data_IF_180783490368
#
_entry.id   IF_180783490368
#
_cell.length_a   1.000
_cell.length_b   1.000
_cell.length_c   1.000
_cell.angle_alpha   90.00
_cell.angle_beta   90.00
_cell.angle_gamma   90.00
#
_symmetry.space_group_name_H-M   'P 1'
#
loop_
_entity.id
_entity.type
_entity.pdbx_description
1 polymer ?
#
# COMPACT_ATOMS: atom_id res chain seq x y z
N UNK A 1 8.49 -1.92 -23.73
CA UNK A 1 8.92 -0.75 -22.84
C UNK A 1 8.44 -1.05 -21.50
N UNK A 2 9.64 -1.09 -20.38
CA UNK A 2 9.30 -1.96 -19.22
C UNK A 2 8.30 -0.91 -18.24
N UNK A 3 7.34 -0.88 -18.05
CA UNK A 3 6.49 -0.10 -17.13
C UNK A 3 6.98 -0.41 -15.29
N UNK A 4 7.27 -1.58 -15.58
CA UNK A 4 7.49 -1.96 -13.98
C UNK A 4 8.52 -1.37 -13.51
N UNK A 5 9.18 -0.64 -12.53
CA UNK A 5 10.03 -0.08 -11.75
C UNK A 5 10.24 -0.91 -10.63
N UNK A 6 10.90 -2.05 -10.57
CA UNK A 6 11.40 -2.91 -9.64
C UNK A 6 12.91 -2.23 -8.63
N UNK A 7 12.60 -2.02 -7.55
CA UNK A 7 13.47 -0.73 -7.20
C UNK A 7 14.57 -2.28 -6.35
N UNK A 8 15.70 -2.34 -6.92
CA UNK A 8 17.13 -3.08 -6.76
C UNK A 8 18.30 -2.36 -6.17
N UNK A 9 18.14 -0.92 -5.16
CA UNK A 9 18.80 -0.87 -4.74
C UNK A 9 19.44 -1.31 -3.23
N UNK A 10 19.91 -1.71 -3.41
CA UNK A 10 20.77 -3.06 -2.38
C UNK A 10 21.48 -2.16 -1.00
N UNK A 11 21.52 -0.75 -1.51
CA UNK A 11 21.64 0.20 -0.29
C UNK A 11 21.07 1.07 0.47
N UNK A 12 19.67 1.00 0.22
CA UNK A 12 18.92 2.13 0.74
C UNK A 12 17.78 1.06 1.14
N UNK A 13 17.45 0.48 0.35
CA UNK A 13 16.27 -1.06 0.98
C UNK A 13 16.55 -1.40 2.55
N UNK A 14 17.88 -1.49 2.97
CA UNK A 14 18.33 -2.03 4.41
C UNK A 14 18.11 -1.24 5.44
N UNK A 15 17.53 0.20 5.23
CA UNK A 15 17.20 1.22 6.19
C UNK A 15 15.94 1.08 6.92
N UNK A 16 15.76 0.30 7.93
CA UNK A 16 14.47 0.53 8.87
C UNK A 16 13.78 2.13 8.49
N UNK A 17 14.77 3.02 8.50
CA UNK A 17 14.43 4.31 8.81
C UNK A 17 13.98 5.30 7.14
N UNK A 18 13.61 4.68 6.30
CA UNK A 18 13.46 5.68 5.26
C UNK A 18 12.56 5.21 4.53
N UNK A 19 12.04 6.24 4.01
CA UNK A 19 10.41 6.51 3.75
C UNK A 19 10.47 7.32 2.05
N UNK A 20 9.30 6.37 1.85
CA UNK A 20 9.16 6.96 0.39
C UNK A 20 7.51 8.10 0.70
N UNK A 21 7.05 8.98 0.27
CA UNK A 21 6.16 10.45 0.59
C UNK A 21 5.27 9.66 -0.86
N UNK A 22 4.16 9.37 -0.74
CA UNK A 22 3.29 9.46 -1.71
C UNK A 22 2.10 10.22 -1.54
N UNK A 23 0.90 10.98 -2.57
CA UNK A 23 0.44 10.98 -2.42
C UNK A 23 -1.56 10.00 -3.04
N UNK A 24 -2.09 10.09 -2.20
CA UNK A 24 -3.40 9.44 -2.81
C UNK A 24 -4.73 10.44 -2.28
N UNK A 25 -5.80 10.50 -3.07
CA UNK A 25 -7.08 11.19 -3.37
C UNK A 25 -6.50 12.86 -2.32
N UNK A 26 -5.46 13.34 -2.67
CA UNK A 26 -5.25 14.85 -1.86
C UNK A 26 -4.07 14.63 -0.44
N UNK A 27 -4.29 13.72 0.10
CA UNK A 27 -3.35 13.33 1.62
C UNK A 27 -1.94 12.53 1.41
N UNK A 28 -1.54 13.32 1.82
CA UNK A 28 0.29 12.65 1.80
C UNK A 28 0.92 11.08 2.84
N UNK A 29 0.41 10.08 1.95
CA UNK A 29 1.03 9.35 2.91
C UNK A 29 2.88 8.70 2.95
N UNK A 30 3.31 8.20 3.41
CA UNK A 30 4.49 7.56 3.47
C UNK A 30 3.92 6.07 3.46
N UNK A 31 5.61 5.39 2.57
CA UNK A 31 5.33 3.93 3.17
C UNK A 31 6.97 3.87 3.66
N UNK A 32 7.28 2.99 4.16
CA UNK A 32 8.66 2.36 4.68
C UNK A 32 9.08 1.74 3.08
N UNK A 33 10.64 2.48 3.10
CA UNK A 33 11.22 2.14 1.57
C UNK A 33 11.46 0.68 1.50
N UNK A 34 11.68 -0.25 2.90
CA UNK A 34 12.47 -1.54 2.18
C UNK A 34 10.68 -2.73 1.98
N UNK A 35 9.42 -1.97 2.07
CA UNK A 35 8.52 -3.01 2.34
C UNK A 35 7.77 -2.36 0.34
N UNK A 36 8.57 -1.67 -0.45
CA UNK A 36 8.58 -1.54 -1.47
C UNK A 36 8.94 -2.30 -2.57
N UNK A 37 7.80 -3.04 -2.81
CA UNK A 37 8.62 -3.73 -4.33
C UNK A 37 9.15 -3.17 -5.36
N UNK A 38 7.95 -2.30 -5.96
CA UNK A 38 7.89 -1.55 -7.04
C UNK A 38 6.54 -0.67 -7.33
N UNK A 39 6.80 -0.42 -8.61
CA UNK A 39 5.45 0.37 -9.12
C UNK A 39 5.52 -0.17 -10.41
N UNK A 40 4.02 0.00 -10.53
CA UNK A 40 3.23 -0.01 -12.42
C UNK A 40 2.18 0.54 -12.47
N UNK A 41 2.29 0.65 -14.23
CA UNK A 41 0.92 1.68 -14.44
C UNK A 41 0.56 0.33 -15.31
N UNK A 42 1.32 -0.63 -15.87
CA UNK A 42 0.64 -1.71 -16.83
C UNK A 42 0.26 -2.57 -16.26
N UNK A 43 -0.96 -3.30 -16.00
CA UNK A 43 -1.23 -4.52 -15.53
C UNK A 43 -2.79 -4.20 -16.01
N UNK A 44 -3.24 -6.14 -16.05
CA UNK A 44 -4.35 -6.14 -15.75
C UNK A 44 -5.42 -6.26 -14.77
N UNK A 45 -6.41 -5.66 -14.90
CA UNK A 45 -7.35 -5.93 -13.69
C UNK A 45 -8.26 -6.48 -13.67
N UNK A 46 -8.54 -7.32 -12.75
CA UNK A 46 -9.28 -8.47 -12.54
C UNK A 46 -10.62 -8.32 -11.32
N UNK A 47 -11.61 -7.65 -11.67
CA UNK A 47 -12.51 -7.48 -10.60
C UNK A 47 -12.78 -8.99 -9.91
N UNK A 48 -12.91 -8.52 -8.33
CA UNK A 48 -13.56 -9.56 -7.68
C UNK A 48 -14.87 -8.74 -6.60
N UNK A 49 -16.23 -8.81 -7.64
CA UNK A 49 -17.43 -8.10 -7.48
C UNK A 49 -17.74 -8.63 -5.84
N UNK A 50 -17.27 -10.18 -5.52
CA UNK A 50 -18.40 -10.70 -4.55
C UNK A 50 -17.07 -10.85 -3.41
N UNK A 51 -16.01 -10.26 -3.12
CA UNK A 51 -14.74 -10.65 -2.36
C UNK A 51 -14.91 -9.38 -1.25
N UNK A 52 -14.02 -8.95 -0.61
CA UNK A 52 -13.79 -7.97 0.21
C UNK A 52 -14.05 -6.84 -0.33
N UNK A 53 -14.70 -5.74 0.52
CA UNK A 53 -15.30 -4.63 0.07
C UNK A 53 -13.64 -3.74 0.02
N UNK A 54 -12.86 -3.88 0.80
CA UNK A 54 -11.41 -3.85 0.96
C UNK A 54 -10.66 -3.99 -0.34
N UNK A 55 -10.61 -5.41 -0.49
CA UNK A 55 -10.15 -5.86 -2.15
C UNK A 55 -10.93 -5.96 -2.87
N UNK A 56 -10.86 -4.65 -3.85
CA UNK A 56 -11.92 -4.57 -5.08
C UNK A 56 -11.74 -5.25 -6.02
N UNK A 57 -10.28 -6.09 -6.07
CA UNK A 57 -9.90 -7.01 -7.38
C UNK A 57 -8.48 -7.71 -7.42
N UNK A 58 -7.66 -7.90 -8.05
CA UNK A 58 -6.35 -8.21 -8.38
C UNK A 58 -6.21 -7.71 -9.64
N UNK A 59 -4.64 -7.27 -9.46
CA UNK A 59 -3.96 -6.77 -10.90
C UNK A 59 -3.06 -7.79 -11.21
N UNK A 60 -3.06 -8.01 -12.31
CA UNK A 60 -2.25 -8.93 -13.17
C UNK A 60 -1.25 -8.37 -13.47
N UNK A 61 0.10 -8.36 -12.92
CA UNK A 61 1.36 -7.92 -13.73
C UNK A 61 2.25 -8.96 -14.15
N UNK A 62 2.70 -8.66 -14.83
CA UNK A 62 3.74 -9.46 -15.93
C UNK A 62 2.44 -10.79 -15.82
N UNK A 63 3.22 -12.26 -14.81
CA UNK A 63 2.96 -13.33 -14.69
C UNK A 63 2.32 -13.74 -12.99
N UNK A 64 2.70 -12.74 -12.16
CA UNK A 64 1.77 -12.38 -11.19
C UNK A 64 0.38 -11.49 -10.63
N UNK A 65 -0.49 -12.60 -9.85
CA UNK A 65 -1.66 -11.69 -9.38
C UNK A 65 -1.81 -11.21 -7.99
N UNK A 66 -1.56 -9.95 -8.28
CA UNK A 66 -1.28 -8.74 -6.92
C UNK A 66 -2.85 -8.36 -6.51
N UNK A 67 -2.77 -8.52 -5.30
CA UNK A 67 -4.00 -8.22 -4.38
C UNK A 67 -4.17 -7.02 -4.72
N UNK A 68 -4.94 -5.87 -4.76
CA UNK A 68 -5.06 -4.49 -4.94
C UNK A 68 -6.21 -4.30 -3.44
N UNK A 69 -5.30 -3.51 -2.67
CA UNK A 69 -6.38 -3.20 -1.66
C UNK A 69 -6.61 -1.21 -2.06
N UNK A 70 -8.19 -1.42 -1.71
CA UNK A 70 -8.34 0.32 -1.56
C UNK A 70 -7.88 1.02 -0.71
N UNK A 71 -6.87 1.46 -0.60
CA UNK A 71 -5.96 2.48 0.78
C UNK A 71 -6.89 3.31 1.22
N UNK A 72 -8.25 4.12 0.38
CA UNK A 72 -9.16 5.03 1.19
C UNK A 72 -10.51 4.47 1.67
N UNK A 73 -10.52 3.65 1.09
CA UNK A 73 -11.60 2.36 2.04
C UNK A 73 -11.35 2.19 3.21
N UNK A 74 -9.96 1.61 2.99
CA UNK A 74 -9.36 1.24 4.43
C UNK A 74 -9.07 2.16 5.54
N UNK A 75 -8.80 3.31 5.50
CA UNK A 75 -8.60 4.54 6.18
C UNK A 75 -9.76 4.97 6.31
N UNK A 76 -11.00 4.71 5.88
CA UNK A 76 -12.53 4.96 6.96
C UNK A 76 -13.35 5.89 5.29
N UNK A 77 -12.01 6.34 4.37
CA UNK A 77 -13.60 6.80 3.40
C UNK A 77 -14.09 6.04 2.43
N UNK A 78 -15.23 5.93 2.51
CA UNK A 78 -16.60 5.17 1.56
C UNK A 78 -16.50 5.37 0.35
N UNK A 79 -16.30 6.87 -0.10
CA UNK A 79 -16.80 7.08 -1.48
C UNK A 79 -15.87 6.62 -2.60
N UNK A 80 -14.90 6.39 -2.04
CA UNK A 80 -13.58 5.70 -3.92
C UNK A 80 -13.30 4.83 -3.80
N UNK A 81 -13.78 4.50 -5.44
CA UNK A 81 -14.00 3.41 -6.18
C UNK A 81 -12.54 3.50 -7.16
N UNK A 82 -12.23 2.10 -6.84
CA UNK A 82 -10.97 1.80 -7.33
C UNK A 82 -11.19 1.17 -9.07
N UNK A 83 -10.67 2.04 -10.15
CA UNK A 83 -11.51 1.80 -11.38
C UNK A 83 -10.78 0.56 -12.15
N UNK A 84 -9.51 0.80 -11.89
CA UNK A 84 -8.64 -0.52 -12.76
C UNK A 84 -7.59 0.18 -13.07
N UNK A 85 -7.40 1.44 -13.42
CA UNK A 85 -6.81 2.23 -14.17
C UNK A 85 -5.19 3.23 -13.41
N UNK A 86 -5.03 2.91 -12.14
CA UNK A 86 -4.55 3.60 -11.35
C UNK A 86 -2.91 3.28 -11.40
N UNK A 87 -2.17 3.97 -11.21
CA UNK A 87 -1.10 3.65 -10.60
C UNK A 87 -0.92 2.85 -9.63
N UNK A 88 -0.17 1.89 -9.89
CA UNK A 88 0.27 1.10 -8.39
C UNK A 88 1.24 0.92 -7.75
N UNK A 89 1.35 1.22 -6.28
CA UNK A 89 2.80 0.55 -5.27
C UNK A 89 2.45 -0.31 -4.81
N UNK A 90 3.51 -1.42 -5.36
CA UNK A 90 3.57 -2.97 -4.79
C UNK A 90 4.45 -2.95 -4.06
N UNK A 91 3.41 -3.47 -2.76
CA UNK A 91 4.56 -3.66 -1.22
C UNK A 91 4.65 -5.26 -1.01
N UNK A 92 5.65 -5.37 0.00
CA UNK A 92 5.54 -6.73 0.96
C UNK A 92 5.67 -6.50 2.13
N UNK A 93 4.86 -7.06 2.47
CA UNK A 93 4.71 -7.29 4.37
C UNK A 93 4.77 -8.46 4.62
N UNK A 94 5.08 -9.22 5.31
CA UNK A 94 5.30 -10.26 6.72
C UNK A 94 4.27 -10.33 7.35
N UNK A 95 3.06 -11.40 6.70
CA UNK A 95 1.77 -11.60 7.64
C UNK A 95 2.03 -13.31 8.07
N UNK A 96 1.72 -13.06 9.31
CA UNK A 96 1.69 -14.37 10.03
C UNK A 96 3.02 -14.96 9.52
N UNK A 97 3.88 -15.03 9.50
CA UNK A 97 5.14 -16.04 8.77
C UNK A 97 5.36 -15.89 7.50
N UNK A 98 4.52 -15.35 6.52
CA UNK A 98 4.44 -15.05 4.98
C UNK A 98 4.72 -14.15 4.37
N UNK A 99 5.85 -13.85 3.18
CA UNK A 99 5.90 -12.66 2.50
C UNK A 99 4.53 -12.70 1.72
N UNK A 100 3.94 -11.71 1.42
CA UNK A 100 2.35 -11.10 1.24
C UNK A 100 2.86 -10.14 0.05
N UNK A 101 2.59 -10.20 -0.77
CA UNK A 101 2.35 -8.65 -1.99
C UNK A 101 1.50 -8.64 -2.58
N UNK A 102 1.11 -7.57 -2.47
CA UNK A 102 -0.13 -6.80 -2.62
C UNK A 102 0.19 -5.13 -3.18
N UNK A 103 -0.94 -4.39 -3.71
CA UNK A 103 -0.29 -3.12 -4.29
C UNK A 103 -1.87 -2.22 -3.92
N UNK A 104 -0.99 -1.08 -3.55
CA UNK A 104 -2.07 -0.07 -3.16
C UNK A 104 -2.10 1.30 -4.17
N UNK A 105 -3.48 2.07 -4.70
CA UNK A 105 -2.84 2.99 -5.67
C UNK A 105 -2.84 4.23 -5.17
N UNK A 106 -1.71 4.91 -5.94
CA UNK A 106 -1.25 5.96 -5.58
C UNK A 106 -1.23 7.35 -6.80
N UNK A 107 -1.40 8.48 -6.61
CA UNK A 107 -2.00 9.52 -7.75
C UNK A 107 -0.50 10.00 -8.08
N UNK A 108 0.40 10.48 -6.52
CA UNK A 108 1.77 10.76 -7.11
C UNK A 108 3.14 10.60 -6.45
N UNK A 109 4.23 10.37 -6.22
CA UNK A 109 5.30 10.68 -5.81
C UNK A 109 5.54 11.63 -5.01
N UNK A 110 5.77 11.27 -3.81
CA UNK A 110 6.74 12.24 -3.10
C UNK A 110 8.41 12.10 -3.13
N UNK A 111 8.79 13.05 -2.26
CA UNK A 111 10.55 12.43 -1.70
C UNK A 111 10.52 11.09 -0.83
N UNK A 112 11.83 10.77 -1.31
CA UNK A 112 12.41 10.00 -0.16
C UNK A 112 12.88 10.29 0.84
N UNK A 113 12.61 10.31 2.51
CA UNK A 113 13.27 10.98 3.43
C UNK A 113 13.58 9.80 4.37
N UNK A 114 14.46 10.02 5.59
CA UNK A 114 15.30 9.90 6.45
C UNK A 114 14.25 10.01 7.67
N UNK A 115 13.67 9.03 8.46
CA UNK A 115 12.71 9.15 9.50
C UNK A 115 13.08 8.80 10.72
N UNK A 116 14.31 9.74 11.53
CA UNK A 116 14.38 9.61 12.89
C UNK A 116 12.71 9.60 13.67
N UNK A 117 13.23 8.41 14.98
CA UNK A 117 12.40 8.20 16.03
C UNK A 117 11.66 9.74 16.60
N UNK A 118 13.06 10.40 16.78
CA UNK A 118 12.34 12.01 17.23
C UNK A 118 11.66 12.64 16.36
N UNK A 119 11.73 12.92 15.31
CA UNK A 119 10.86 13.09 13.94
C UNK A 119 9.65 13.38 13.91
N UNK A 120 9.13 11.91 14.36
CA UNK A 120 7.63 11.02 14.38
C UNK A 120 6.68 11.70 15.13
N UNK A 121 5.58 12.50 15.01
CA UNK A 121 4.73 13.15 15.99
C UNK A 121 3.65 11.61 16.17
N UNK A 122 3.27 10.74 17.31
CA UNK A 122 2.16 10.16 17.22
C UNK A 122 0.99 10.63 16.54
N UNK A 123 -0.35 9.36 15.87
CA UNK A 123 -0.89 9.97 15.71
C UNK A 123 -1.93 10.17 16.59
N UNK A 124 -2.51 11.31 16.13
CA UNK A 124 -3.81 11.94 17.46
C UNK A 124 -4.96 11.17 17.80
N UNK A 125 -5.28 10.85 19.00
CA UNK A 125 -6.18 9.87 19.54
C UNK A 125 -7.44 10.26 18.93
N UNK A 126 -7.81 11.49 18.61
CA UNK A 126 -9.17 12.55 18.99
C UNK A 126 -8.96 12.99 17.73
N UNK A 127 -10.03 13.29 16.65
CA UNK A 127 -10.36 13.94 15.46
C UNK A 127 -9.49 13.18 14.39
N UNK A 128 -9.11 12.01 14.47
CA UNK A 128 -8.12 11.57 12.98
C UNK A 128 -9.10 11.42 12.30
N UNK A 129 -8.42 11.73 11.25
CA UNK A 129 -9.33 11.97 9.60
C UNK A 129 -9.43 10.51 9.27
N UNK A 130 -8.48 9.33 9.67
CA UNK A 130 -8.32 7.55 9.37
C UNK A 130 -8.59 7.17 10.34
N UNK A 131 -9.05 5.98 10.32
CA UNK A 131 -8.97 4.66 11.22
C UNK A 131 -7.96 4.21 12.01
N UNK A 132 -7.76 4.15 13.50
CA UNK A 132 -6.83 4.05 14.36
C UNK A 132 -6.33 2.53 14.18
N UNK A 133 -5.08 2.85 14.50
CA UNK A 133 -4.13 1.67 14.00
C UNK A 133 -3.58 1.39 13.04
N UNK A 134 -3.90 1.72 11.50
CA UNK A 134 -3.15 2.17 10.34
C UNK A 134 -2.19 3.00 10.09
N UNK A 135 -2.65 4.43 10.97
CA UNK A 135 -1.52 4.76 10.73
C UNK A 135 -0.45 5.16 11.78
N UNK A 136 0.59 4.70 11.81
CA UNK A 136 2.18 4.85 13.01
C UNK A 136 2.33 6.45 13.38
N UNK A 137 1.97 6.80 12.56
CA UNK A 137 2.10 8.40 13.26
C UNK A 137 2.68 9.76 11.98
N UNK A 138 2.99 10.77 12.57
CA UNK A 138 3.20 11.30 11.42
C UNK A 138 4.06 12.47 11.18
N UNK A 139 4.73 13.21 9.98
CA UNK A 139 5.42 13.73 9.71
C UNK A 139 5.22 14.88 9.24
N UNK A 140 5.87 15.60 9.90
CA UNK A 140 5.92 17.20 9.60
C UNK A 140 6.48 17.57 8.48
N UNK A 141 6.73 17.68 7.34
CA UNK A 141 7.17 18.71 5.84
C UNK A 141 7.07 19.98 6.47
N UNK A 142 8.16 20.60 5.47
CA UNK A 142 7.98 22.44 5.92
C UNK A 142 6.39 22.56 5.71
N UNK A 143 5.49 22.41 4.62
CA UNK A 143 4.32 22.64 5.01
C UNK A 143 3.18 21.69 4.59
N UNK A 144 3.46 20.54 5.10
CA UNK A 144 2.61 19.52 4.89
C UNK A 144 2.86 18.24 5.99
N UNK A 145 1.43 17.90 6.51
CA UNK A 145 1.44 16.60 6.96
C UNK A 145 1.75 15.07 6.22
N UNK A 146 2.81 14.16 6.41
CA UNK A 146 2.72 12.97 5.89
C UNK A 146 2.50 12.10 6.84
N UNK A 147 1.25 11.14 6.72
CA UNK A 147 1.06 9.68 7.43
C UNK A 147 2.05 8.91 7.34
N UNK A 148 2.72 8.22 8.73
CA UNK A 148 3.18 6.86 7.59
C UNK A 148 1.95 6.04 8.46
N UNK A 149 2.28 4.89 7.31
CA UNK A 149 1.35 3.76 7.19
C UNK A 149 2.03 2.64 7.67
N UNK A 150 1.40 1.94 8.66
CA UNK A 150 1.72 0.44 9.12
C UNK A 150 0.71 -0.02 8.05
N UNK A 151 1.41 -0.73 6.97
CA UNK A 151 1.19 -1.63 6.13
C UNK A 151 0.42 -2.74 6.99
N UNK A 152 1.67 -3.50 7.90
CA UNK A 152 1.37 -4.95 7.80
C UNK A 152 -0.03 -4.99 9.09
N UNK A 153 0.01 -3.61 9.90
CA UNK A 153 -1.91 -3.81 10.28
C UNK A 153 -2.92 -3.24 9.48
N UNK A 154 -2.91 -2.94 8.10
CA UNK A 154 -3.74 -1.92 7.22
C UNK A 154 -4.21 -3.36 6.18
N UNK A 155 -3.48 -4.65 6.32
CA UNK A 155 -3.94 -5.69 5.38
C UNK A 155 -4.54 -6.46 6.67
N UNK A 156 -5.51 -7.08 6.95
CA UNK A 156 -6.44 -7.61 7.37
C UNK A 156 -6.26 -9.31 7.17
N UNK A 157 -5.90 -9.94 7.82
CA UNK A 157 -6.18 -11.47 8.29
C UNK A 157 -7.30 -12.38 7.18
N UNK A 158 -8.45 -11.37 7.47
CA UNK A 158 -9.63 -11.78 6.99
C UNK A 158 -9.45 -11.96 6.09
N UNK A 159 -9.35 -10.79 5.11
CA UNK A 159 -9.01 -10.07 3.69
C UNK A 159 -7.99 -11.15 2.87
N UNK A 160 -7.03 -11.60 3.68
CA UNK A 160 -6.38 -12.18 2.39
C UNK A 160 -6.12 -14.41 2.62
N UNK A 161 -7.63 -14.61 4.54
CA UNK A 161 -8.03 -15.80 3.99
C UNK A 161 -8.96 -16.55 2.98
N UNK A 162 -9.65 -15.19 2.58
CA UNK A 162 -10.83 -15.21 1.55
C UNK A 162 -9.48 -15.36 0.17
N UNK A 163 -8.86 -14.68 0.39
CA UNK A 163 -7.81 -14.63 -1.07
C UNK A 163 -6.97 -15.99 -1.37
N UNK A 164 -7.25 -16.84 0.08
CA UNK A 164 -6.68 -18.41 0.02
C UNK A 164 -7.54 -19.40 -0.19
N UNK A 165 -8.36 -18.81 -0.55
CA UNK A 165 -9.98 -19.61 -0.58
C UNK A 165 -9.39 -19.83 -2.23
N UNK A 166 -9.79 -18.60 -2.71
CA UNK A 166 -9.36 -18.39 -3.79
C UNK A 166 -7.87 -19.13 -5.36
N UNK A 167 -6.79 -18.97 -4.33
CA UNK A 167 -6.12 -19.48 -4.95
C UNK A 167 -5.71 -20.41 -6.18
N UNK A 168 -6.71 -21.33 -6.04
CA UNK A 168 -7.22 -22.47 -6.72
C UNK A 168 -7.71 -21.68 -8.74
N UNK A 169 -8.63 -21.05 -7.99
CA UNK A 169 -9.08 -19.90 -9.51
C UNK A 169 -8.02 -18.92 -9.86
N UNK A 170 -7.08 -18.09 -9.00
CA UNK A 170 -6.24 -17.25 -9.39
C UNK A 170 -4.75 -18.31 -9.89
N UNK A 171 -4.88 -18.97 -9.81
CA UNK A 171 -3.40 -19.89 -10.09
C UNK A 171 -3.71 -20.20 -11.25
N UNK A 172 -5.12 -20.30 -11.51
CA UNK A 172 -5.45 -21.15 -13.15
C UNK A 172 -4.55 -20.98 -14.21
N UNK A 173 -3.02 -20.79 -13.85
CA UNK A 173 -2.09 -20.73 -15.11
C UNK A 173 -1.91 -19.42 -16.06
#
# INVERSE_FOLDING_TARGET
MRTFIQFTSRNIAKSSNYYLAFEHKGNMFAANFPRIYGFTREYTYLPLPDFSANVPGVALVHTDYIPVFDLSRKLGHFETTYTGVEKLMILEADICGAKVRFAVPYDQLGDAFELSGKKMIPAPSIGAIFEKGYIQGMYMSENEVIYIINFEKLIDIDDLIDLKIAPNRLVAK
#
